data_IF_543891640275
#
_entry.id   IF_543891640275
#
_cell.length_a   1.000
_cell.length_b   1.000
_cell.length_c   1.000
_cell.angle_alpha   90.00
_cell.angle_beta   90.00
_cell.angle_gamma   90.00
#
_symmetry.space_group_name_H-M   'P 1'
#
loop_
_entity.id
_entity.type
_entity.pdbx_description
1 polymer ?
#
# COMPACT_ATOMS: atom_id res chain seq x y z
N UNK A 1 -11.41 3.66 -32.38
CA UNK A 1 -11.36 1.97 -31.83
C UNK A 1 -10.66 2.54 -30.42
N UNK A 2 -9.98 3.01 -29.97
CA UNK A 2 -8.81 2.77 -28.91
C UNK A 2 -9.03 3.27 -27.45
N UNK A 3 -10.41 3.88 -27.31
CA UNK A 3 -11.08 4.20 -26.48
C UNK A 3 -11.64 3.12 -25.36
N UNK A 4 -12.01 2.20 -25.67
CA UNK A 4 -12.83 1.11 -25.17
C UNK A 4 -11.88 -0.29 -24.17
N UNK A 5 -11.06 -0.32 -24.97
CA UNK A 5 -10.04 -1.23 -24.26
C UNK A 5 -9.02 -0.56 -22.95
N UNK A 6 -9.25 0.55 -23.43
CA UNK A 6 -8.19 1.69 -21.96
C UNK A 6 -9.31 2.05 -20.94
N UNK A 7 -10.76 1.83 -21.22
CA UNK A 7 -11.60 1.75 -20.33
C UNK A 7 -12.20 0.78 -19.38
N UNK A 8 -11.59 -0.51 -20.16
CA UNK A 8 -11.46 -1.55 -19.17
C UNK A 8 -10.54 -2.14 -18.12
N UNK A 9 -9.22 -1.46 -18.49
CA UNK A 9 -8.28 -1.48 -18.03
C UNK A 9 -8.08 -0.91 -16.33
N UNK A 10 -8.65 -0.06 -16.78
CA UNK A 10 -8.72 0.66 -15.45
C UNK A 10 -9.89 0.58 -14.26
N UNK A 11 -10.94 -0.68 -14.71
CA UNK A 11 -11.75 -0.99 -14.11
C UNK A 11 -11.36 -1.76 -12.86
N UNK A 12 -12.57 -1.31 -11.75
CA UNK A 12 -12.05 -1.79 -10.69
C UNK A 12 -13.29 -2.80 -10.58
N UNK A 13 -12.85 -4.37 -9.63
CA UNK A 13 -13.42 -5.35 -9.51
C UNK A 13 -14.33 -4.77 -7.82
N UNK A 14 -15.62 -5.47 -7.92
CA UNK A 14 -15.92 -4.77 -6.65
C UNK A 14 -15.99 -6.05 -5.56
N UNK A 15 -15.91 -7.21 -5.88
CA UNK A 15 -15.66 -7.94 -4.66
C UNK A 15 -14.41 -8.38 -4.41
N UNK A 16 -13.16 -7.73 -5.09
CA UNK A 16 -12.03 -7.85 -4.38
C UNK A 16 -10.76 -6.46 -4.57
N UNK A 17 -11.56 -5.46 -4.60
CA UNK A 17 -11.37 -4.65 -4.82
C UNK A 17 -9.93 -4.03 -5.77
N UNK A 18 -9.92 -4.88 -6.66
CA UNK A 18 -8.46 -5.24 -7.39
C UNK A 18 -9.11 -4.89 -9.25
N UNK A 19 -8.06 -4.40 -9.33
CA UNK A 19 -7.73 -4.06 -11.10
C UNK A 19 -8.24 -5.17 -11.85
N UNK A 20 -9.49 -5.13 -12.73
CA UNK A 20 -9.54 -5.95 -13.72
C UNK A 20 -9.13 -6.31 -14.78
N UNK A 21 -7.59 -5.49 -15.29
CA UNK A 21 -6.36 -5.98 -16.08
C UNK A 21 -5.24 -6.72 -15.31
N UNK A 22 -4.63 -8.31 -14.68
CA UNK A 22 -3.82 -8.26 -14.58
C UNK A 22 -2.32 -7.89 -14.42
N UNK A 23 -2.33 -7.01 -15.48
CA UNK A 23 -1.01 -6.37 -15.76
C UNK A 23 -0.82 -5.12 -14.85
N UNK A 24 -2.01 -4.38 -15.20
CA UNK A 24 -2.04 -3.40 -14.40
C UNK A 24 -2.30 -3.36 -12.64
N UNK A 25 -2.78 -4.53 -12.42
CA UNK A 25 -2.85 -4.88 -10.94
C UNK A 25 -1.24 -4.83 -10.64
N UNK A 26 -0.77 -5.64 -11.47
CA UNK A 26 1.00 -6.08 -11.16
C UNK A 26 1.63 -4.90 -11.11
N UNK A 27 1.69 -3.98 -11.96
CA UNK A 27 2.51 -2.61 -12.26
C UNK A 27 1.89 -1.32 -10.48
N UNK A 28 0.62 -1.90 -10.24
CA UNK A 28 0.59 -1.10 -9.22
C UNK A 28 0.83 -1.76 -8.09
N UNK A 29 1.05 -3.40 -8.16
CA UNK A 29 1.94 -3.89 -6.73
C UNK A 29 3.21 -3.40 -6.57
N UNK A 30 3.72 -3.19 -8.02
CA UNK A 30 5.15 -3.11 -7.81
C UNK A 30 5.50 -1.50 -7.55
N UNK A 31 4.80 -0.31 -8.01
CA UNK A 31 4.93 0.47 -7.52
C UNK A 31 4.44 1.08 -6.15
N UNK A 32 3.70 0.65 -5.57
CA UNK A 32 3.98 0.35 -3.96
C UNK A 32 4.29 -0.46 -3.05
N UNK A 33 5.51 -1.53 -4.02
CA UNK A 33 6.04 -2.44 -3.27
C UNK A 33 6.84 -2.04 -1.73
N UNK A 34 7.73 -1.12 -2.24
CA UNK A 34 8.82 -0.44 -1.19
C UNK A 34 7.95 0.14 0.05
N UNK A 35 6.69 0.88 -0.18
CA UNK A 35 5.66 1.49 0.57
C UNK A 35 5.18 0.68 1.50
N UNK A 36 4.52 -0.42 0.77
CA UNK A 36 4.38 -1.60 1.70
C UNK A 36 4.83 -2.25 2.66
N UNK A 37 6.02 -2.36 2.35
CA UNK A 37 7.11 -3.58 2.58
C UNK A 37 7.31 -2.99 4.12
N UNK A 38 7.68 -1.46 3.74
CA UNK A 38 8.34 -0.39 5.03
C UNK A 38 7.05 -0.37 6.56
N UNK A 39 5.49 -0.23 5.76
CA UNK A 39 4.85 -0.15 6.39
C UNK A 39 4.43 -1.65 7.35
N UNK A 40 4.58 -2.92 6.38
CA UNK A 40 4.84 -4.79 7.14
C UNK A 40 5.98 -4.57 8.25
N UNK A 41 6.52 -3.79 7.84
CA UNK A 41 8.18 -3.84 9.06
C UNK A 41 7.86 -2.90 9.84
N UNK A 42 7.04 -1.93 9.72
CA UNK A 42 5.95 -1.17 11.18
C UNK A 42 5.70 -1.83 12.05
N UNK A 43 4.56 -2.31 11.38
CA UNK A 43 3.41 -3.26 11.89
C UNK A 43 3.99 -4.76 12.42
N UNK A 44 4.92 -5.51 12.09
CA UNK A 44 5.28 -6.37 12.75
C UNK A 44 6.34 -6.14 14.00
N UNK A 45 6.80 -5.11 13.90
CA UNK A 45 7.88 -3.87 15.35
C UNK A 45 6.84 -3.77 15.96
N UNK A 46 5.97 -3.28 15.43
CA UNK A 46 4.56 -3.01 16.77
C UNK A 46 4.34 -3.85 17.63
N UNK A 47 3.56 -5.02 16.81
CA UNK A 47 3.01 -6.29 17.41
C UNK A 47 4.46 -7.07 18.43
N UNK A 48 5.35 -7.02 17.96
CA UNK A 48 6.71 -7.43 19.01
C UNK A 48 6.63 -6.27 20.54
N UNK A 49 6.66 -5.00 19.80
CA UNK A 49 6.33 -4.00 21.23
C UNK A 49 5.29 -4.32 21.83
N UNK A 50 4.04 -4.61 21.50
CA UNK A 50 2.91 -4.94 22.22
C UNK A 50 3.29 -6.54 23.10
N UNK A 51 4.29 -7.38 22.64
CA UNK A 51 3.74 -8.39 23.11
C UNK A 51 4.88 -8.31 24.27
N UNK A 52 5.66 -7.96 23.68
CA UNK A 52 7.15 -7.43 25.19
C UNK A 52 6.36 -6.55 26.47
N UNK A 53 5.70 -5.67 26.16
CA UNK A 53 5.28 -4.72 26.86
C UNK A 53 4.02 -5.64 28.12
N UNK A 54 3.43 -6.60 27.64
CA UNK A 54 2.62 -7.61 28.41
C UNK A 54 3.39 -8.42 29.48
N UNK A 55 4.86 -9.07 28.59
CA UNK A 55 5.59 -9.54 30.41
C UNK A 55 5.21 -9.24 31.67
N UNK A 56 5.37 -7.88 31.52
CA UNK A 56 5.18 -7.54 32.82
C UNK A 56 4.08 -7.66 33.45
N UNK A 57 2.60 -7.34 33.14
CA UNK A 57 1.61 -7.56 33.29
C UNK A 57 1.59 -9.02 33.45
N UNK A 58 1.64 -10.33 32.61
CA UNK A 58 1.88 -11.80 32.88
C UNK A 58 2.78 -12.04 33.75
N UNK A 59 3.80 -11.22 34.30
CA UNK A 59 4.48 -11.54 35.75
C UNK A 59 3.64 -10.85 37.04
N UNK A 60 3.10 -9.66 37.06
CA UNK A 60 1.89 -9.35 38.41
C UNK A 60 0.77 -10.37 37.93
N UNK A 61 0.49 -11.25 37.27
CA UNK A 61 -0.35 -12.15 36.96
C UNK A 61 -0.29 -13.54 37.88
N UNK A 62 0.80 -14.33 37.72
CA UNK A 62 0.90 -15.51 37.88
C UNK A 62 1.91 -15.54 38.17
N UNK A 63 3.17 -14.25 38.72
CA UNK A 63 4.45 -14.53 39.55
C UNK A 63 5.67 -15.61 38.65
N UNK A 64 5.52 -15.93 39.48
CA UNK A 64 7.25 -17.04 38.81
C UNK A 64 6.83 -18.47 39.10
N UNK A 65 5.06 -18.80 38.16
CA UNK A 65 4.28 -20.30 38.24
C UNK A 65 5.29 -20.44 36.58
N UNK A 66 4.81 -21.74 36.16
CA UNK A 66 5.11 -22.76 35.26
C UNK A 66 4.07 -21.99 33.98
N UNK A 67 3.10 -21.25 34.13
CA UNK A 67 2.79 -20.90 32.67
C UNK A 67 3.30 -19.36 32.91
N UNK A 68 3.77 -18.45 33.70
CA UNK A 68 4.53 -17.28 33.05
C UNK A 68 5.75 -17.99 32.41
N UNK A 69 6.37 -18.85 32.76
CA UNK A 69 7.75 -19.27 31.87
C UNK A 69 7.38 -20.22 30.63
N UNK A 70 6.02 -20.38 30.48
CA UNK A 70 5.53 -21.22 29.03
C UNK A 70 5.14 -19.52 28.47
N UNK A 71 4.27 -18.30 28.77
CA UNK A 71 4.22 -17.23 28.19
C UNK A 71 5.54 -16.61 27.38
N UNK A 72 6.38 -16.74 28.77
CA UNK A 72 7.68 -15.93 28.40
C UNK A 72 8.41 -16.48 27.56
N UNK A 73 8.36 -17.83 27.14
CA UNK A 73 9.19 -19.05 26.03
C UNK A 73 8.17 -18.28 24.79
N UNK A 74 6.72 -18.41 24.97
CA UNK A 74 5.73 -18.27 23.36
C UNK A 74 6.36 -16.37 23.10
N UNK A 75 6.29 -15.63 23.83
CA UNK A 75 6.75 -14.20 23.50
C UNK A 75 8.08 -13.97 22.85
N UNK A 76 8.75 -14.81 23.63
CA UNK A 76 10.01 -14.42 23.13
C UNK A 76 10.57 -15.60 21.64
N UNK A 77 9.74 -16.89 21.13
CA UNK A 77 9.98 -17.51 20.35
C UNK A 77 8.94 -16.35 19.46
N UNK A 78 8.08 -15.91 19.48
CA UNK A 78 7.21 -14.90 18.37
C UNK A 78 8.04 -13.58 18.15
N UNK A 79 8.68 -13.18 19.13
CA UNK A 79 9.78 -11.67 18.97
C UNK A 79 10.79 -12.51 17.92
N UNK A 80 11.27 -13.64 18.47
CA UNK A 80 12.55 -14.39 17.20
C UNK A 80 12.08 -14.02 15.68
N UNK A 81 10.64 -15.02 16.04
CA UNK A 81 9.92 -15.37 14.41
C UNK A 81 9.69 -14.19 13.71
N UNK A 82 9.41 -12.80 14.26
CA UNK A 82 9.08 -11.93 13.95
C UNK A 82 10.42 -10.87 13.09
N UNK A 83 11.73 -10.79 14.05
CA UNK A 83 12.82 -10.50 13.98
C UNK A 83 13.34 -11.39 12.74
N UNK A 84 12.75 -12.61 12.13
CA UNK A 84 13.39 -13.28 10.92
C UNK A 84 11.55 -12.74 9.74
N UNK A 85 10.99 -12.50 10.04
CA UNK A 85 9.95 -11.92 9.14
C UNK A 85 10.18 -10.61 8.47
N UNK A 86 10.58 -9.77 9.48
CA UNK A 86 11.62 -8.46 9.41
C UNK A 86 12.61 -8.47 8.29
N UNK A 87 13.13 -9.50 8.50
CA UNK A 87 14.27 -9.62 7.66
C UNK A 87 14.59 -10.29 6.52
N UNK A 88 13.40 -11.20 6.47
CA UNK A 88 12.41 -11.65 4.72
C UNK A 88 12.02 -10.84 4.13
N UNK A 89 11.15 -10.01 4.46
CA UNK A 89 10.65 -8.56 3.95
C UNK A 89 12.01 -7.75 3.81
N UNK A 90 12.59 -7.24 4.09
CA UNK A 90 13.76 -6.59 3.26
C UNK A 90 14.41 -7.00 2.02
N UNK A 91 14.26 -8.07 2.09
CA UNK A 91 15.06 -9.13 0.93
C UNK A 91 14.11 -9.12 -0.05
N UNK A 92 12.81 -9.09 0.31
CA UNK A 92 11.39 -9.71 -0.66
C UNK A 92 11.08 -8.80 -1.50
N UNK A 93 11.59 -9.12 -3.09
CA UNK A 93 11.08 -8.10 -3.76
C UNK A 93 9.58 -8.68 -4.80
N UNK A 94 9.45 -9.86 -4.30
CA UNK A 94 8.08 -10.74 -5.13
C UNK A 94 6.80 -10.55 -4.37
N UNK A 95 5.72 -9.50 -5.06
CA UNK A 95 4.35 -9.00 -4.01
C UNK A 95 3.81 -10.28 -3.93
N UNK A 96 3.68 -11.26 -4.46
CA UNK A 96 2.79 -12.36 -4.27
C UNK A 96 3.33 -12.98 -3.22
N UNK A 97 4.62 -13.18 -2.84
CA UNK A 97 5.07 -13.98 -1.46
C UNK A 97 5.22 -13.10 -0.50
N UNK A 98 5.26 -11.76 -0.35
CA UNK A 98 5.40 -10.81 0.80
C UNK A 98 3.62 -10.54 1.20
N UNK A 99 2.71 -11.44 0.23
CA UNK A 99 0.86 -11.36 0.53
C UNK A 99 0.94 -12.75 1.39
N UNK A 100 2.04 -14.04 0.68
CA UNK A 100 1.52 -14.95 1.99
C UNK A 100 2.12 -14.80 2.82
N UNK A 101 3.71 -14.42 2.89
CA UNK A 101 3.92 -13.88 4.33
C UNK A 101 3.15 -13.37 5.01
N UNK A 102 3.12 -12.58 4.88
CA UNK A 102 2.23 -11.29 5.91
C UNK A 102 0.40 -11.97 6.54
N UNK A 103 -0.03 -12.84 5.34
CA UNK A 103 -1.00 -13.69 5.69
C UNK A 103 -0.27 -14.54 6.48
N UNK A 104 0.10 -15.51 6.58
CA UNK A 104 0.99 -16.53 7.46
C UNK A 104 1.55 -15.87 9.28
N UNK A 105 1.92 -15.07 8.80
CA UNK A 105 2.32 -13.97 9.69
C UNK A 105 1.17 -13.81 10.80
N UNK A 106 -0.18 -13.18 10.02
CA UNK A 106 -1.70 -12.59 10.88
C UNK A 106 -2.17 -14.00 11.29
N UNK A 107 -2.03 -15.28 10.64
CA UNK A 107 -2.40 -16.41 10.79
C UNK A 107 -1.63 -16.88 12.57
N UNK A 108 -0.59 -16.49 12.45
CA UNK A 108 0.77 -17.13 13.45
C UNK A 108 0.37 -16.32 14.66
N UNK A 109 0.15 -15.10 14.34
CA UNK A 109 -0.01 -13.64 15.37
C UNK A 109 -1.51 -13.86 16.50
N UNK A 110 -2.53 -14.16 15.87
CA UNK A 110 -3.93 -14.95 16.01
C UNK A 110 -3.76 -16.06 16.99
N UNK A 111 -2.82 -16.60 16.43
CA UNK A 111 -3.03 -18.15 17.20
C UNK A 111 -1.91 -17.73 18.59
N UNK A 112 -1.06 -17.10 18.67
CA UNK A 112 -0.05 -16.65 19.40
C UNK A 112 -1.30 -15.88 20.70
N UNK A 113 -2.26 -14.89 20.33
CA UNK A 113 -3.04 -13.87 21.14
C UNK A 113 -3.93 -15.17 21.28
N UNK A 114 -4.28 -16.18 20.56
CA UNK A 114 -5.55 -16.98 21.20
C UNK A 114 -5.09 -18.37 22.20
N UNK A 115 -3.92 -18.43 22.29
CA UNK A 115 -3.06 -19.38 23.26
C UNK A 115 -2.64 -18.29 24.73
N UNK A 116 -2.21 -17.30 24.35
CA UNK A 116 -2.40 -16.26 25.48
C UNK A 116 -3.83 -16.12 26.15
N UNK A 117 -4.78 -15.79 25.55
CA UNK A 117 -6.12 -15.79 26.12
C UNK A 117 -6.55 -17.33 27.18
N UNK A 118 -6.25 -18.26 26.21
CA UNK A 118 -6.42 -19.58 26.86
C UNK A 118 -6.03 -19.72 28.29
N UNK A 119 -4.70 -19.20 28.62
CA UNK A 119 -4.39 -18.98 30.14
C UNK A 119 -4.62 -18.26 30.80
N UNK A 120 -5.77 -16.92 30.42
CA UNK A 120 -6.22 -16.44 30.97
C UNK A 120 -7.69 -16.61 32.08
N UNK A 121 -7.57 -16.09 33.28
CA UNK A 121 -8.89 -16.58 34.47
C UNK A 121 -10.29 -15.70 33.46
N UNK A 122 -11.27 -16.20 33.71
CA UNK A 122 -12.47 -15.73 32.99
C UNK A 122 -13.05 -14.44 33.46
N UNK A 123 -12.32 -14.06 34.57
CA UNK A 123 -12.71 -12.01 34.73
C UNK A 123 -11.78 -11.23 33.87
N UNK A 124 -10.87 -11.75 32.84
CA UNK A 124 -9.96 -11.36 32.19
C UNK A 124 -10.78 -11.10 30.73
N UNK A 125 -11.87 -11.61 30.84
CA UNK A 125 -12.06 -11.47 29.38
C UNK A 125 -13.35 -9.76 29.49
N UNK A 126 -12.92 -9.25 30.32
CA UNK A 126 -13.39 -7.82 30.47
C UNK A 126 -12.07 -6.75 29.36
N UNK A 127 -11.28 -7.47 29.39
CA UNK A 127 -10.04 -6.58 28.24
C UNK A 127 -10.53 -6.48 27.07
N UNK A 128 -12.15 -6.61 26.60
CA UNK A 128 -12.82 -6.48 24.89
C UNK A 128 -11.84 -5.50 24.11
N UNK A 129 -11.99 -4.31 24.60
CA UNK A 129 -10.85 -3.23 23.96
C UNK A 129 -9.73 -3.43 23.59
N UNK A 130 -8.39 -4.45 24.04
CA UNK A 130 -7.85 -4.74 23.34
C UNK A 130 -7.65 -6.19 21.95
N UNK A 131 -8.94 -6.29 22.00
CA UNK A 131 -9.14 -7.62 21.32
C UNK A 131 -9.52 -6.74 19.83
N UNK A 132 -10.52 -5.56 20.16
CA UNK A 132 -10.90 -4.73 18.83
C UNK A 132 -9.92 -4.13 18.29
N UNK A 133 -8.78 -3.71 19.88
CA UNK A 133 -7.59 -3.07 18.89
C UNK A 133 -6.41 -3.74 17.52
N UNK A 134 -6.97 -4.97 18.50
CA UNK A 134 -5.30 -6.19 18.00
C UNK A 134 -6.37 -6.79 16.60
N UNK A 135 -7.72 -6.57 15.97
CA UNK A 135 -8.58 -7.20 14.68
C UNK A 135 -7.97 -5.88 13.80
N UNK A 136 -8.34 -4.96 14.63
CA UNK A 136 -8.69 -3.45 13.59
C UNK A 136 -7.48 -2.92 12.84
N UNK A 137 -5.99 -3.61 13.71
CA UNK A 137 -4.31 -3.32 13.57
C UNK A 137 -4.40 -3.62 11.52
N UNK A 138 -4.50 -5.11 11.29
CA UNK A 138 -4.36 -5.91 10.32
C UNK A 138 -5.30 -5.02 8.99
N UNK A 139 -6.53 -4.71 9.36
CA UNK A 139 -7.41 -4.10 8.73
C UNK A 139 -6.69 -2.55 7.84
N UNK A 140 -5.91 -2.31 8.80
CA UNK A 140 -5.20 -0.83 8.51
C UNK A 140 -3.71 -0.49 7.98
N UNK A 141 -3.43 -1.57 8.33
CA UNK A 141 -2.00 -1.56 8.07
C UNK A 141 -1.38 -2.84 6.84
N UNK A 142 -2.35 -3.80 6.78
CA UNK A 142 -1.84 -4.82 5.49
C UNK A 142 -3.03 -4.68 4.16
N UNK A 143 -1.62 -4.23 3.97
CA UNK A 143 -2.24 -3.97 2.05
C UNK A 143 -2.20 -5.09 1.14
N UNK A 144 -2.60 -6.30 1.68
CA UNK A 144 -2.38 -7.49 0.80
C UNK A 144 -3.60 -7.70 0.25
N UNK A 145 -3.42 -8.95 -0.65
CA UNK A 145 -4.60 -9.14 -1.53
C UNK A 145 -5.83 -9.35 -0.37
N UNK A 146 -7.29 -8.41 -1.18
CA UNK A 146 -8.28 -8.26 -0.28
C UNK A 146 -8.63 -9.88 0.69
N UNK A 147 -8.78 -10.96 0.16
CA UNK A 147 -9.23 -11.77 0.82
C UNK A 147 -8.03 -12.40 1.50
N UNK A 148 -6.91 -12.45 1.66
CA UNK A 148 -6.04 -12.88 2.25
C UNK A 148 -5.53 -11.90 3.32
N UNK A 149 -6.14 -10.56 3.10
CA UNK A 149 -6.25 -9.45 4.29
C UNK A 149 -7.37 -9.94 5.32
N UNK A 150 -9.03 -10.13 5.06
CA UNK A 150 -9.88 -10.63 5.29
C UNK A 150 -9.97 -11.96 6.86
N UNK A 151 -9.16 -12.61 6.20
CA UNK A 151 -9.34 -14.41 6.52
C UNK A 151 -9.22 -14.28 7.93
N UNK A 152 -7.70 -13.81 8.63
CA UNK A 152 -7.42 -14.20 9.80
C UNK A 152 -7.97 -13.38 10.83
N UNK A 153 -8.51 -12.30 10.52
CA UNK A 153 -9.38 -11.92 11.17
C UNK A 153 -10.59 -12.02 11.85
N UNK A 154 -11.32 -13.28 10.77
CA UNK A 154 -12.61 -13.60 10.10
C UNK A 154 -12.04 -15.24 11.34
N UNK A 155 -11.24 -15.74 10.94
CA UNK A 155 -11.20 -17.07 11.80
C UNK A 155 -10.52 -16.67 13.20
N UNK A 156 -9.60 -15.72 13.66
CA UNK A 156 -9.54 -15.42 15.12
C UNK A 156 -10.91 -15.12 15.92
N UNK A 157 -11.69 -14.23 15.21
CA UNK A 157 -13.00 -13.97 15.82
C UNK A 157 -13.92 -14.99 16.22
N UNK A 158 -14.11 -15.96 14.80
CA UNK A 158 -14.72 -17.41 15.19
C UNK A 158 -14.67 -18.31 16.21
N UNK A 159 -12.78 -18.13 16.27
CA UNK A 159 -12.31 -19.36 17.07
C UNK A 159 -12.33 -18.38 19.10
N UNK A 160 -12.17 -17.01 18.83
CA UNK A 160 -12.26 -16.63 20.00
C UNK A 160 -14.13 -16.64 20.40
N UNK A 161 -15.03 -16.66 19.79
CA UNK A 161 -16.89 -16.85 20.20
C UNK A 161 -16.63 -18.24 20.55
N UNK A 162 -16.16 -19.10 19.81
CA UNK A 162 -15.91 -20.92 19.84
C UNK A 162 -15.61 -21.37 21.27
N UNK A 163 -14.34 -20.36 21.65
CA UNK A 163 -13.15 -20.72 22.95
C UNK A 163 -14.39 -20.22 24.20
N UNK A 164 -15.21 -18.96 24.16
CA UNK A 164 -15.92 -17.98 25.12
C UNK A 164 -16.85 -18.83 25.11
N UNK A 165 -17.58 -19.94 24.22
CA UNK A 165 -19.00 -20.60 24.38
C UNK A 165 -18.79 -21.64 24.83
N UNK A 166 -17.53 -22.42 25.25
CA UNK A 166 -17.01 -23.47 25.71
C UNK A 166 -17.01 -23.17 27.33
N UNK A 167 -16.55 -21.49 27.62
CA UNK A 167 -16.80 -22.11 29.32
C UNK A 167 -17.92 -21.37 29.84
N UNK A 168 -18.29 -22.58 30.47
CA UNK A 168 -19.84 -22.02 31.34
C UNK A 168 -19.39 -21.00 33.13
N UNK A 169 -18.34 -20.33 32.86
CA UNK A 169 -18.30 -19.29 34.16
C UNK A 169 -18.62 -17.95 33.09
N UNK A 170 -18.79 -17.77 31.76
CA UNK A 170 -18.83 -16.80 31.46
C UNK A 170 -20.36 -15.99 30.97
N UNK A 171 -20.83 -15.26 31.61
CA UNK A 171 -22.15 -14.53 31.67
C UNK A 171 -22.80 -14.67 30.40
N UNK A 172 -24.15 -14.87 30.12
CA UNK A 172 -24.65 -15.17 28.78
C UNK A 172 -24.13 -13.49 27.87
N UNK A 173 -24.68 -11.95 28.80
CA UNK A 173 -24.57 -11.33 28.79
C UNK A 173 -23.37 -10.82 27.86
N UNK A 174 -22.21 -11.31 28.78
CA UNK A 174 -21.02 -10.79 28.07
C UNK A 174 -20.66 -11.40 26.98
N UNK A 175 -20.94 -12.97 27.22
CA UNK A 175 -20.94 -13.57 25.83
C UNK A 175 -21.81 -12.72 24.38
N UNK A 176 -22.66 -12.35 24.50
CA UNK A 176 -23.58 -11.15 23.64
C UNK A 176 -23.11 -10.08 23.27
N UNK A 177 -22.38 -9.27 24.19
CA UNK A 177 -21.83 -8.50 23.61
C UNK A 177 -20.38 -8.44 23.06
N UNK A 178 -19.59 -9.73 23.36
CA UNK A 178 -18.40 -10.29 22.74
C UNK A 178 -18.98 -10.34 21.62
N UNK A 179 -19.83 -10.97 20.93
CA UNK A 179 -20.06 -11.63 19.78
C UNK A 179 -20.75 -10.21 18.78
N UNK A 180 -21.95 -9.18 19.51
CA UNK A 180 -21.41 -8.22 18.77
C UNK A 180 -20.65 -7.21 18.66
N UNK A 181 -19.68 -7.27 19.40
CA UNK A 181 -18.06 -6.30 19.28
C UNK A 181 -17.29 -6.82 18.16
N UNK A 182 -17.09 -8.42 17.86
CA UNK A 182 -16.75 -9.16 16.90
C UNK A 182 -17.08 -8.82 15.60
N UNK A 183 -18.53 -8.89 15.49
CA UNK A 183 -19.23 -8.48 14.26
C UNK A 183 -19.25 -7.28 13.61
N UNK A 184 -19.58 -6.42 14.74
CA UNK A 184 -19.16 -5.21 14.56
C UNK A 184 -17.88 -4.63 13.94
N UNK A 185 -16.75 -4.91 14.54
CA UNK A 185 -15.56 -4.84 14.11
C UNK A 185 -15.08 -5.28 13.08
N UNK A 186 -15.39 -6.61 12.52
CA UNK A 186 -14.76 -7.02 11.34
C UNK A 186 -16.17 -6.54 10.47
N UNK A 187 -17.37 -6.22 10.60
CA UNK A 187 -17.97 -5.50 9.16
C UNK A 187 -17.50 -4.12 9.07
N UNK A 188 -17.13 -3.43 9.97
CA UNK A 188 -16.35 -1.99 10.22
C UNK A 188 -14.97 -2.32 9.25
N UNK A 189 -13.98 -3.17 10.02
CA UNK A 189 -12.87 -3.70 9.52
C UNK A 189 -12.91 -3.99 7.88
N UNK A 190 -13.66 -4.58 7.79
CA UNK A 190 -14.13 -5.31 6.50
C UNK A 190 -14.15 -4.02 5.09
N UNK A 191 -15.44 -2.81 5.66
CA UNK A 191 -15.50 -1.56 4.79
C UNK A 191 -14.44 -0.96 4.74
N UNK A 192 -13.65 -0.51 5.60
CA UNK A 192 -12.31 0.05 6.00
C UNK A 192 -11.19 -0.13 4.80
N UNK A 193 -11.26 -1.42 5.06
CA UNK A 193 -10.50 -2.23 4.12
C UNK A 193 -10.52 -2.32 2.54
N UNK A 194 -11.85 -2.44 2.50
CA UNK A 194 -12.62 -2.56 0.66
C UNK A 194 -12.11 -0.55 0.32
N UNK A 195 -13.03 -0.03 1.24
CA UNK A 195 -12.62 1.48 0.92
C UNK A 195 -11.18 1.88 0.39
N UNK A 196 -10.04 1.43 1.46
CA UNK A 196 -8.83 1.69 1.36
C UNK A 196 -8.47 0.81 -0.12
N UNK A 197 -8.65 -0.03 -0.06
CA UNK A 197 -7.81 -0.55 -1.25
C UNK A 197 -8.47 -0.08 -2.57
N UNK A 198 -9.58 0.05 -2.64
CA UNK A 198 -10.14 1.14 -4.21
C UNK A 198 -9.50 2.40 -3.80
N UNK A 199 -9.61 3.24 -3.31
CA UNK A 199 -9.11 4.84 -3.10
C UNK A 199 -7.79 4.79 -3.38
N UNK A 200 -7.00 3.51 -2.62
CA UNK A 200 -5.21 3.17 -3.60
C UNK A 200 -4.84 2.99 -5.21
N UNK A 201 -6.19 2.46 -5.55
CA UNK A 201 -6.15 2.29 -6.93
C UNK A 201 -6.59 3.65 -7.63
N UNK A 202 -7.65 3.77 -7.45
CA UNK A 202 -8.01 5.57 -7.93
C UNK A 202 -6.87 6.43 -8.25
N UNK A 203 -5.94 6.66 -6.54
CA UNK A 203 -4.82 7.17 -6.58
C UNK A 203 -3.91 6.63 -7.85
N UNK A 204 -3.90 5.42 -8.07
CA UNK A 204 -2.32 4.66 -8.86
C UNK A 204 -3.41 5.20 -10.49
N UNK A 205 -4.63 5.10 -10.99
CA UNK A 205 -5.38 5.43 -12.03
C UNK A 205 -5.06 6.99 -11.91
N UNK A 206 -5.05 7.34 -10.99
CA UNK A 206 -5.04 9.22 -11.52
C UNK A 206 -3.36 9.62 -12.05
N UNK A 207 -2.00 8.90 -11.01
CA UNK A 207 -0.74 9.12 -11.48
C UNK A 207 -1.03 8.60 -13.05
N UNK A 208 -1.45 7.33 -13.62
CA UNK A 208 -1.35 6.40 -14.68
C UNK A 208 -1.36 7.84 -15.51
N UNK A 209 -2.82 8.63 -15.34
CA UNK A 209 -3.31 9.11 -16.55
C UNK A 209 -2.67 10.91 -16.42
N UNK A 210 -2.03 11.00 -15.49
CA UNK A 210 -1.38 12.64 -15.30
C UNK A 210 0.05 12.09 -15.85
N UNK A 211 0.68 11.10 -15.48
CA UNK A 211 2.05 10.65 -16.26
C UNK A 211 2.20 10.20 -17.62
N UNK A 212 0.68 10.26 -18.52
CA UNK A 212 0.12 9.66 -19.56
C UNK A 212 0.22 11.12 -20.58
N UNK A 213 -0.81 12.62 -19.80
CA UNK A 213 -0.67 13.68 -20.04
C UNK A 213 0.08 14.62 -20.13
N UNK A 214 1.41 14.23 -19.37
CA UNK A 214 2.64 14.84 -19.21
C UNK A 214 3.39 14.64 -20.51
N UNK A 215 3.67 13.22 -20.41
CA UNK A 215 3.95 12.48 -22.28
C UNK A 215 4.00 13.17 -23.19
N UNK A 216 1.97 13.16 -23.25
CA UNK A 216 1.64 13.41 -24.55
C UNK A 216 2.02 15.27 -24.10
N UNK A 217 1.85 15.78 -23.81
CA UNK A 217 2.18 17.03 -23.42
C UNK A 217 3.64 17.73 -24.00
N UNK A 218 4.98 16.57 -23.42
CA UNK A 218 5.81 16.90 -24.03
C UNK A 218 6.47 16.46 -25.04
N UNK A 219 5.50 15.68 -26.13
CA UNK A 219 6.02 15.30 -27.12
C UNK A 219 4.76 16.43 -27.97
N UNK A 220 3.72 16.99 -27.84
CA UNK A 220 3.69 18.06 -29.29
C UNK A 220 4.16 19.29 -28.30
N UNK A 221 5.00 19.92 -27.09
CA UNK A 221 5.96 21.02 -27.18
C UNK A 221 7.11 20.78 -27.89
N UNK A 222 7.60 19.42 -28.37
CA UNK A 222 8.80 19.07 -28.87
C UNK A 222 8.43 19.58 -30.35
N UNK A 223 7.14 19.12 -30.93
CA UNK A 223 6.76 19.03 -32.34
C UNK A 223 6.54 20.48 -32.88
N UNK A 224 6.32 21.46 -31.39
CA UNK A 224 5.79 22.86 -31.75
C UNK A 224 7.29 23.27 -31.95
N UNK A 225 8.47 23.05 -31.06
CA UNK A 225 9.73 23.22 -31.40
C UNK A 225 10.44 23.43 -32.85
N UNK A 226 9.89 21.95 -33.42
CA UNK A 226 10.56 21.75 -34.51
C UNK A 226 9.92 22.42 -35.70
N UNK A 227 8.68 23.26 -35.72
CA UNK A 227 7.69 23.54 -36.23
C UNK A 227 8.11 25.11 -36.52
N UNK A 228 8.73 25.54 -35.42
CA UNK A 228 9.50 27.22 -34.85
C UNK A 228 10.08 27.34 -35.40
N UNK A 229 11.27 25.95 -35.21
CA UNK A 229 12.70 26.01 -36.19
C UNK A 229 12.77 25.66 -37.80
N UNK A 230 12.06 25.84 -38.39
CA UNK A 230 11.32 25.88 -39.90
C UNK A 230 11.26 27.37 -40.58
N UNK A 231 12.54 28.11 -40.33
CA UNK A 231 12.50 29.14 -41.32
C UNK A 231 12.36 29.19 -42.06
N UNK A 232 11.27 30.02 -43.03
CA UNK A 232 11.16 29.93 -44.80
C UNK A 232 12.21 31.25 -45.26
N UNK A 233 12.88 30.10 -45.95
CA UNK A 233 14.13 31.00 -46.70
C UNK A 233 13.71 31.23 -48.20
N UNK A 234 13.85 32.27 -48.76
CA UNK A 234 13.72 32.43 -49.97
C UNK A 234 14.98 31.34 -51.13
N UNK A 235 14.48 30.83 -51.78
CA UNK A 235 15.25 29.58 -52.76
C UNK A 235 16.27 30.68 -53.74
N UNK A 236 15.85 31.46 -53.93
CA UNK A 236 16.55 32.65 -54.90
C UNK A 236 17.29 33.47 -54.09
N UNK A 237 16.85 34.29 -53.39
CA UNK A 237 17.76 35.91 -52.35
C UNK A 237 18.06 35.07 -51.59
N UNK A 238 18.04 34.27 -50.88
CA UNK A 238 18.26 33.88 -49.50
C UNK A 238 17.85 34.17 -48.12
N UNK A 239 16.90 35.07 -48.61
CA UNK A 239 16.03 36.34 -47.31
C UNK A 239 15.07 35.18 -46.26
N UNK A 240 15.16 35.61 -45.18
CA UNK A 240 14.06 34.83 -44.25
C UNK A 240 12.67 35.49 -44.15
N UNK A 241 11.46 35.48 -44.09
CA UNK A 241 10.37 35.77 -43.72
C UNK A 241 10.00 36.05 -42.45
N UNK A 242 9.86 37.07 -42.00
CA UNK A 242 9.79 36.93 -40.28
C UNK A 242 8.21 36.75 -40.11
N UNK A 243 7.68 37.31 -38.86
CA UNK A 243 6.58 36.65 -38.73
C UNK A 243 5.57 37.98 -39.02
N UNK A 244 6.19 38.94 -39.27
CA UNK A 244 5.19 39.86 -39.79
C UNK A 244 4.88 39.65 -41.39
N UNK A 245 5.33 38.78 -41.68
CA UNK A 245 5.49 38.47 -43.46
C UNK A 245 6.42 38.86 -44.39
N UNK A 246 7.51 40.12 -43.90
CA UNK A 246 8.18 40.78 -44.25
C UNK A 246 9.75 39.84 -44.95
N UNK A 247 10.44 40.05 -46.07
CA UNK A 247 11.50 39.96 -46.36
C UNK A 247 12.95 40.21 -45.70
N UNK A 248 13.30 39.85 -44.79
CA UNK A 248 14.88 40.34 -44.03
C UNK A 248 15.71 39.86 -44.47
N UNK A 249 17.00 40.85 -44.22
CA UNK A 249 18.33 39.62 -44.47
C UNK A 249 18.59 38.41 -43.58
N UNK A 250 19.29 37.30 -43.63
CA UNK A 250 19.52 36.56 -43.30
C UNK A 250 20.63 37.17 -41.58
N UNK A 251 21.17 37.73 -41.86
CA UNK A 251 22.79 38.22 -41.13
C UNK A 251 21.28 39.50 -40.19
N UNK A 252 20.71 39.95 -40.65
CA UNK A 252 19.96 41.18 -40.23
C UNK A 252 19.13 40.64 -39.01
N UNK A 253 17.94 39.64 -39.66
CA UNK A 253 17.32 38.75 -38.71
C UNK A 253 17.74 37.99 -37.61
N UNK A 254 19.07 37.45 -37.67
CA UNK A 254 19.82 36.55 -36.62
C UNK A 254 20.14 37.87 -35.45
N UNK A 255 20.93 38.79 -36.03
CA UNK A 255 21.54 40.02 -35.19
C UNK A 255 20.11 40.41 -34.32
N UNK A 256 18.98 40.55 -35.03
CA UNK A 256 18.01 40.71 -33.98
C UNK A 256 17.41 39.89 -33.55
N UNK A 257 17.25 38.58 -33.36
CA UNK A 257 17.12 37.21 -32.39
C UNK A 257 17.89 36.47 -31.55
N UNK A 258 19.26 36.93 -31.87
CA UNK A 258 19.94 36.49 -31.05
C UNK A 258 21.02 37.41 -30.89
N UNK A 259 22.16 36.33 -30.08
CA UNK A 259 23.31 37.89 -29.39
C UNK A 259 24.75 37.72 -30.47
N UNK A 260 24.52 36.85 -31.72
CA UNK A 260 25.30 36.36 -32.71
C UNK A 260 25.61 37.85 -33.22
N UNK A 261 27.02 38.29 -33.82
CA UNK A 261 27.32 39.36 -34.23
C UNK A 261 28.18 38.67 -35.29
N UNK A 262 27.67 38.85 -37.12
CA UNK A 262 28.43 38.96 -38.26
C UNK A 262 29.96 39.76 -38.62
N UNK A 263 30.97 39.15 -38.11
CA UNK A 263 32.51 39.76 -39.06
C UNK A 263 32.16 39.34 -40.59
N UNK A 264 32.86 40.00 -41.51
CA UNK A 264 32.57 39.64 -42.63
C UNK A 264 34.27 39.26 -43.51
N UNK A 265 34.33 38.31 -43.99
CA UNK A 265 35.75 37.90 -44.64
C UNK A 265 35.22 37.36 -45.94
N UNK A 266 36.62 37.33 -46.87
CA UNK A 266 36.50 36.77 -48.23
C UNK A 266 36.74 35.30 -47.77
N UNK A 267 36.14 34.55 -48.65
CA UNK A 267 36.36 32.93 -48.41
C UNK A 267 37.36 32.75 -49.93
N UNK A 268 38.32 32.07 -49.47
CA UNK A 268 39.45 31.46 -50.19
C UNK A 268 38.98 30.98 -51.40
#
# INVERSE_FOLDING_TARGET
MTNTSEQTADRIRRSTASFSDALTENEYRIHYLDADRKQYVLAVAVAVIAMLVFIRSDRMLFGASLTFTFLLGLRASFSLLAAAVIFILLKMRKPLMIDILMFTWGLLYFLAVALIYATRPPEFVRNAYLDILMLMVPYLLFNIRFWLQITPQLVYSAFSVAMLSSNPSVPAITMNAMIITYVFSNVMGIIVAWRFHVYRRQQFSHYLQEKRLNRELKEAMGSLRVLRGLMPICSRCKKIRDEEGYWKRLEEYIEQHSEAQFSHSLCD
#
